data_IF_721901355937
#
_entry.id   IF_721901355937
#
_cell.length_a   1.000
_cell.length_b   1.000
_cell.length_c   1.000
_cell.angle_alpha   90.00
_cell.angle_beta   90.00
_cell.angle_gamma   90.00
#
_symmetry.space_group_name_H-M   'P 1'
#
loop_
_entity.id
_entity.type
_entity.pdbx_description
1 polymer ?
#
# COMPACT_ATOMS: atom_id res chain seq x y z
N UNK A 1 -15.29 -7.68 24.69
CA UNK A 1 -15.27 -6.95 23.42
C UNK A 1 -14.69 -5.55 23.85
N UNK A 2 -13.20 -4.96 23.73
CA UNK A 2 -12.34 -3.60 23.50
C UNK A 2 -13.07 -3.26 22.58
N UNK A 3 -13.32 -1.71 22.49
CA UNK A 3 -13.23 -0.83 21.17
C UNK A 3 -12.00 0.11 21.16
N UNK A 4 -10.79 -0.26 20.16
CA UNK A 4 -9.95 0.99 20.17
C UNK A 4 -10.33 2.00 19.93
N UNK A 5 -10.27 3.06 20.59
CA UNK A 5 -10.50 4.32 19.91
C UNK A 5 -9.34 5.27 19.49
N UNK A 6 -9.19 6.21 18.66
CA UNK A 6 -8.52 6.55 18.24
C UNK A 6 -9.03 7.97 18.26
N UNK A 7 -7.92 9.02 19.11
CA UNK A 7 -8.24 10.70 19.10
C UNK A 7 -7.41 11.38 18.44
N UNK A 8 -8.19 12.24 17.60
CA UNK A 8 -7.45 12.73 16.99
C UNK A 8 -7.43 14.36 17.74
N UNK A 9 -6.54 14.48 17.99
CA UNK A 9 -6.47 16.33 18.74
C UNK A 9 -5.57 17.43 18.18
N UNK A 10 -6.86 18.38 17.28
CA UNK A 10 -6.22 19.55 16.85
C UNK A 10 -5.67 20.77 17.38
N UNK A 11 -5.78 20.88 18.97
CA UNK A 11 -5.13 21.78 19.51
C UNK A 11 -3.90 20.91 20.60
N UNK A 12 -3.50 19.53 20.68
CA UNK A 12 -2.00 19.36 20.67
C UNK A 12 -2.07 18.18 20.12
N UNK A 13 -1.45 18.26 19.26
CA UNK A 13 -0.87 17.26 18.15
C UNK A 13 0.15 15.77 18.92
N UNK A 14 0.37 16.15 20.04
CA UNK A 14 1.31 15.35 20.78
C UNK A 14 0.36 14.28 21.13
N UNK A 15 -0.97 14.51 21.87
CA UNK A 15 -1.67 13.62 22.37
C UNK A 15 -2.80 13.18 21.17
N UNK A 16 -2.22 13.30 19.74
CA UNK A 16 -3.31 13.05 18.83
C UNK A 16 -2.72 11.35 18.31
N UNK A 17 -3.34 10.88 18.21
CA UNK A 17 -3.16 9.28 17.04
C UNK A 17 -2.44 9.62 15.34
N UNK A 18 -1.78 9.23 15.96
CA UNK A 18 -0.98 9.50 14.28
C UNK A 18 -2.39 8.76 13.27
N UNK A 19 -2.62 9.63 11.81
CA UNK A 19 -3.29 8.93 10.31
C UNK A 19 -2.93 9.31 9.34
N UNK A 20 -2.31 7.92 9.21
CA UNK A 20 -2.08 8.11 7.13
C UNK A 20 -3.22 7.74 6.54
N UNK A 21 -3.59 9.28 6.01
CA UNK A 21 -4.95 9.46 5.33
C UNK A 21 -4.85 8.23 3.90
N UNK A 22 -3.75 8.15 3.05
CA UNK A 22 -3.60 7.60 2.03
C UNK A 22 -3.70 6.14 2.25
N UNK A 23 -4.05 5.53 3.62
CA UNK A 23 -4.16 4.22 3.84
C UNK A 23 -5.80 4.05 3.37
N UNK A 24 -6.84 5.24 3.57
CA UNK A 24 -8.11 4.96 2.70
C UNK A 24 -8.23 4.61 1.53
N UNK A 25 -7.13 4.63 0.38
CA UNK A 25 -7.00 3.94 -1.04
C UNK A 25 -7.04 2.68 -0.86
N UNK A 26 -6.68 1.92 -0.12
CA UNK A 26 -6.75 0.62 -0.09
C UNK A 26 -8.07 -0.07 0.67
N UNK A 27 -8.13 -1.45 -0.19
CA UNK A 27 -9.83 -2.33 0.07
C UNK A 27 -9.68 -2.90 1.45
N UNK A 28 -10.33 -2.29 2.41
CA UNK A 28 -10.20 -2.94 3.85
C UNK A 28 -10.47 -4.39 3.99
N UNK A 29 -10.85 -5.25 3.12
CA UNK A 29 -11.09 -6.23 2.92
C UNK A 29 -9.93 -7.30 2.27
N UNK A 30 -9.45 -6.81 1.25
CA UNK A 30 -8.81 -7.83 0.22
C UNK A 30 -6.79 -6.80 0.50
N UNK A 31 -6.90 -5.55 0.95
CA UNK A 31 -5.43 -4.99 1.01
C UNK A 31 -5.37 -4.05 -0.15
N UNK A 32 -5.54 -4.97 -1.05
CA UNK A 32 -5.41 -4.32 -2.61
C UNK A 32 -5.83 -2.92 -2.69
N UNK A 33 -5.20 -2.04 -3.35
CA UNK A 33 -5.19 -1.27 -3.71
C UNK A 33 -6.88 -0.62 -5.05
N UNK A 34 -7.38 0.15 -4.76
CA UNK A 34 -8.94 0.29 -5.05
C UNK A 34 -9.22 1.36 -6.11
N UNK A 35 -9.27 1.72 -7.04
CA UNK A 35 -9.09 2.41 -7.81
C UNK A 35 -10.61 3.97 -7.67
N UNK A 36 -11.49 3.09 -7.27
CA UNK A 36 -12.38 4.38 -6.73
C UNK A 36 -12.10 5.03 -5.41
N UNK A 37 -11.34 4.43 -4.70
CA UNK A 37 -11.01 4.83 -3.50
C UNK A 37 -9.77 5.65 -3.33
N UNK A 38 -9.13 5.57 -4.58
CA UNK A 38 -8.25 6.57 -5.19
C UNK A 38 -8.29 7.68 -5.58
N UNK A 39 -9.76 7.33 -6.67
CA UNK A 39 -10.32 8.77 -7.14
C UNK A 39 -10.98 9.56 -5.70
N UNK A 40 -11.75 9.33 -5.12
CA UNK A 40 -12.99 9.52 -4.05
C UNK A 40 -11.55 10.13 -3.17
N UNK A 41 -10.04 9.81 -3.03
CA UNK A 41 -9.39 10.35 -1.93
C UNK A 41 -8.59 11.91 -2.57
N UNK A 42 -8.21 11.32 -3.47
CA UNK A 42 -7.74 12.62 -4.83
C UNK A 42 -8.73 13.60 -5.03
N UNK A 43 -10.28 13.64 -5.18
CA UNK A 43 -11.11 14.26 -5.24
C UNK A 43 -11.03 15.25 -3.61
N UNK A 44 -11.37 14.71 -2.89
CA UNK A 44 -11.65 14.76 -1.24
C UNK A 44 -10.57 15.97 -0.53
N UNK A 45 -9.08 15.77 -1.33
CA UNK A 45 -7.58 16.11 -1.23
C UNK A 45 -8.23 17.62 -1.79
N UNK A 46 -8.50 17.49 -3.24
CA UNK A 46 -7.99 18.84 -3.86
C UNK A 46 -9.49 19.43 -3.83
N UNK A 47 -10.34 18.95 -3.23
CA UNK A 47 -11.41 19.74 -3.07
C UNK A 47 -10.81 20.90 -1.83
N UNK A 48 -10.47 20.03 -0.71
CA UNK A 48 -10.09 20.83 0.43
C UNK A 48 -8.83 21.53 0.48
N UNK A 49 -7.58 21.37 -0.32
CA UNK A 49 -6.68 22.11 -0.57
C UNK A 49 -6.49 22.79 -1.30
N UNK A 50 -7.46 23.17 -2.58
CA UNK A 50 -7.81 24.21 -3.64
C UNK A 50 -8.25 24.97 -3.13
N UNK A 51 -7.98 26.82 -2.81
CA UNK A 51 -8.37 27.51 -2.28
C UNK A 51 -9.85 28.12 -2.34
N UNK A 52 -10.85 28.04 -1.82
CA UNK A 52 -12.36 28.03 -1.20
C UNK A 52 -12.91 28.47 -2.66
N UNK A 53 -14.13 28.03 -2.54
CA UNK A 53 -15.34 28.17 -3.86
C UNK A 53 -15.46 29.41 -4.38
N UNK A 54 -14.23 30.07 -4.88
CA UNK A 54 -14.39 31.51 -5.59
C UNK A 54 -13.11 31.45 -6.83
N UNK A 55 -12.29 30.39 -6.83
CA UNK A 55 -11.31 30.56 -7.76
C UNK A 55 -12.18 29.62 -9.09
N UNK A 56 -12.78 30.95 -9.50
CA UNK A 56 -13.04 30.27 -11.22
C UNK A 56 -11.75 29.99 -11.85
N UNK A 57 -11.19 28.67 -12.07
CA UNK A 57 -10.27 27.41 -12.44
C UNK A 57 -10.60 27.89 -13.68
N UNK A 58 -10.03 27.78 -14.95
CA UNK A 58 -10.45 26.85 -16.34
C UNK A 58 -10.13 25.18 -15.81
N UNK A 59 -11.69 24.75 -16.00
CA UNK A 59 -11.91 23.11 -15.67
C UNK A 59 -11.15 22.59 -16.36
N UNK A 60 -10.43 22.74 -17.61
CA UNK A 60 -9.27 22.10 -17.96
C UNK A 60 -7.96 21.70 -16.74
N UNK A 61 -7.38 22.92 -16.50
CA UNK A 61 -6.34 22.43 -15.09
C UNK A 61 -6.86 22.21 -14.19
N UNK A 62 -7.96 22.27 -13.13
CA UNK A 62 -8.57 21.39 -12.68
C UNK A 62 -8.44 20.02 -12.90
N UNK A 63 -9.31 19.71 -13.89
CA UNK A 63 -8.89 18.60 -14.30
C UNK A 63 -8.10 17.52 -14.70
N UNK A 64 -6.40 18.57 -15.07
CA UNK A 64 -5.60 18.19 -15.38
C UNK A 64 -4.80 18.02 -13.68
N UNK A 65 -4.79 18.67 -13.08
CA UNK A 65 -4.26 18.75 -11.65
C UNK A 65 -4.53 17.39 -10.61
N UNK A 66 -6.01 16.74 -10.65
CA UNK A 66 -6.40 15.78 -9.98
C UNK A 66 -5.81 14.69 -11.13
N UNK A 67 -5.88 14.62 -12.55
CA UNK A 67 -5.45 13.36 -13.02
C UNK A 67 -3.58 13.44 -12.65
N UNK A 68 -2.89 14.56 -12.48
CA UNK A 68 -1.57 14.33 -11.98
C UNK A 68 -1.75 13.86 -10.64
N UNK A 69 -2.26 14.33 -9.82
CA UNK A 69 -2.17 14.03 -8.37
C UNK A 69 -2.43 12.24 -8.12
N UNK A 70 -4.00 12.08 -9.15
CA UNK A 70 -4.20 10.76 -9.14
C UNK A 70 -3.23 9.46 -9.62
N UNK A 71 -2.38 10.05 -10.63
CA UNK A 71 -0.94 9.37 -11.39
C UNK A 71 -0.22 8.87 -9.96
N UNK A 72 0.26 10.02 -8.89
CA UNK A 72 1.38 10.32 -8.38
C UNK A 72 1.09 9.04 -7.44
N UNK A 73 -0.06 9.22 -6.77
CA UNK A 73 -1.07 8.59 -5.58
C UNK A 73 -0.96 6.81 -6.10
N UNK A 74 -1.34 6.91 -7.41
CA UNK A 74 -1.26 5.42 -7.87
C UNK A 74 -0.02 4.57 -8.19
N UNK A 75 1.11 5.66 -8.10
CA UNK A 75 2.62 4.85 -8.55
C UNK A 75 3.09 4.85 -7.63
N UNK A 76 2.76 5.42 -6.17
CA UNK A 76 3.50 5.58 -4.53
C UNK A 76 2.81 4.33 -4.22
N UNK A 77 1.63 4.21 -4.58
CA UNK A 77 0.75 2.69 -3.77
C UNK A 77 0.99 1.64 -4.58
N UNK A 78 1.84 1.69 -5.74
CA UNK A 78 1.75 0.34 -6.36
C UNK A 78 3.28 -0.04 -6.73
N UNK A 79 3.95 1.12 -6.28
CA UNK A 79 5.58 0.69 -5.91
C UNK A 79 5.76 -0.10 -4.54
N UNK A 80 4.85 0.02 -3.69
CA UNK A 80 5.15 -0.20 -2.12
C UNK A 80 4.53 -1.58 -2.18
N UNK A 81 3.10 -2.23 -2.73
CA UNK A 81 2.71 -3.28 -3.36
C UNK A 81 3.56 -3.99 -3.80
N UNK A 82 4.01 -3.59 -5.01
CA UNK A 82 5.08 -4.31 -5.94
C UNK A 82 6.16 -5.01 -5.00
N UNK A 83 7.14 -3.94 -4.15
CA UNK A 83 8.03 -4.46 -3.08
C UNK A 83 7.44 -5.08 -1.90
N UNK A 84 6.24 -4.87 -1.44
CA UNK A 84 5.99 -6.09 -0.60
C UNK A 84 5.62 -7.38 -0.99
N UNK A 85 5.04 -7.65 -2.29
CA UNK A 85 5.06 -9.00 -3.04
C UNK A 85 6.54 -9.27 -3.22
N UNK A 86 7.53 -8.61 -3.72
CA UNK A 86 8.49 -9.14 -3.44
C UNK A 86 9.31 -9.95 -2.26
N UNK A 87 9.33 -8.96 -1.57
CA UNK A 87 9.51 -9.34 0.06
C UNK A 87 8.75 -10.54 0.50
N UNK A 88 7.69 -10.43 0.45
CA UNK A 88 6.78 -11.84 0.95
C UNK A 88 6.83 -13.18 0.34
N UNK A 89 7.11 -12.99 -0.91
CA UNK A 89 7.93 -14.28 -1.88
C UNK A 89 9.22 -14.94 -1.23
N UNK A 90 10.14 -13.85 -1.09
CA UNK A 90 11.47 -13.88 -0.50
C UNK A 90 11.63 -14.64 0.72
N UNK A 91 10.19 -14.00 1.40
CA UNK A 91 10.82 -14.48 2.90
C UNK A 91 9.64 -15.68 3.17
N UNK A 92 8.51 -16.07 2.38
CA UNK A 92 8.44 -17.16 2.36
C UNK A 92 9.15 -18.56 1.82
N UNK A 93 9.41 -18.60 0.83
CA UNK A 93 10.91 -19.27 0.48
C UNK A 93 12.05 -19.13 0.89
N UNK A 94 12.34 -18.73 1.92
CA UNK A 94 13.39 -18.56 3.04
C UNK A 94 12.82 -19.71 3.98
N UNK A 95 11.31 -19.28 4.34
CA UNK A 95 11.50 -19.89 6.06
C UNK A 95 10.83 -21.13 5.44
N UNK A 96 10.01 -21.63 4.04
CA UNK A 96 10.04 -23.00 3.63
C UNK A 96 11.33 -23.72 4.01
N UNK A 97 12.06 -23.14 3.70
CA UNK A 97 13.76 -24.05 3.32
C UNK A 97 13.98 -24.71 4.66
N UNK A 98 13.27 -23.67 5.88
CA UNK A 98 13.88 -23.98 7.31
C UNK A 98 12.79 -24.69 7.97
N UNK A 99 11.67 -25.16 7.55
CA UNK A 99 10.50 -26.20 8.12
C UNK A 99 10.41 -27.06 7.43
N UNK A 100 10.94 -28.47 8.12
CA UNK A 100 11.04 -29.80 7.39
C UNK A 100 9.67 -30.72 7.45
N UNK A 101 8.54 -30.14 8.62
CA UNK A 101 7.39 -30.75 8.49
C UNK A 101 6.32 -30.13 7.80
N UNK A 102 6.77 -29.01 6.91
CA UNK A 102 5.58 -28.39 5.53
C UNK A 102 5.86 -29.68 4.71
N UNK A 103 4.98 -30.70 3.80
CA UNK A 103 4.83 -31.25 3.02
C UNK A 103 5.40 -30.38 1.39
N UNK A 104 5.62 -30.97 0.43
CA UNK A 104 5.92 -30.40 -0.56
C UNK A 104 4.67 -30.00 -1.44
N UNK A 105 3.69 -30.84 -1.60
CA UNK A 105 2.04 -29.71 -1.59
C UNK A 105 1.73 -28.49 -0.97
N UNK A 106 2.22 -28.72 0.38
CA UNK A 106 1.75 -27.86 1.03
C UNK A 106 2.77 -26.65 0.70
N UNK A 107 3.87 -26.55 0.68
CA UNK A 107 4.67 -25.48 0.15
C UNK A 107 4.54 -24.85 -1.11
N UNK A 108 3.92 -26.04 -2.16
CA UNK A 108 3.59 -25.17 -3.61
C UNK A 108 2.59 -24.42 -3.46
N UNK A 109 1.78 -24.91 -2.61
CA UNK A 109 0.31 -24.22 -2.30
C UNK A 109 0.41 -22.88 -1.59
N UNK A 110 1.14 -22.72 -0.77
CA UNK A 110 1.72 -21.38 0.32
C UNK A 110 2.56 -20.58 -0.77
N UNK A 111 2.90 -21.25 -1.81
CA UNK A 111 3.97 -20.14 -3.06
C UNK A 111 2.65 -19.73 -3.48
N UNK A 112 2.02 -20.02 -4.68
CA UNK A 112 1.17 -20.28 -5.36
C UNK A 112 0.39 -18.85 -4.66
N UNK A 113 0.01 -18.72 -3.65
CA UNK A 113 -1.19 -18.18 -2.94
C UNK A 113 -0.28 -16.85 -2.80
N UNK A 114 1.42 -16.98 -2.97
CA UNK A 114 1.83 -15.42 -2.79
C UNK A 114 2.18 -14.78 -3.85
N UNK A 115 2.45 -15.80 -5.33
CA UNK A 115 3.07 -15.22 -6.06
C UNK A 115 2.00 -15.11 -7.18
N UNK A 116 0.36 -15.56 -6.66
CA UNK A 116 -0.59 -15.45 -8.19
C UNK A 116 -0.68 -13.53 -8.31
N UNK A 117 -1.01 -13.15 -9.06
CA UNK A 117 -0.97 -11.75 -9.30
C UNK A 117 -2.80 -11.76 -8.79
N UNK A 118 -3.94 -12.55 -8.74
CA UNK A 118 -5.11 -12.46 -8.15
C UNK A 118 -5.35 -12.69 -6.83
N UNK A 119 -4.32 -12.62 -6.02
CA UNK A 119 -4.27 -12.98 -4.79
C UNK A 119 -4.48 -11.69 -3.98
N UNK A 120 -5.31 -11.66 -2.93
CA UNK A 120 -5.49 -10.48 -2.29
C UNK A 120 -4.06 -10.34 -1.27
N UNK A 121 -4.18 -9.14 -0.55
CA UNK A 121 -2.43 -8.28 -0.16
C UNK A 121 -2.70 -9.49 1.19
N UNK A 122 -4.10 -9.06 1.66
CA UNK A 122 -3.72 -9.54 3.08
C UNK A 122 -3.93 -11.13 3.42
N UNK A 123 -4.36 -12.15 1.84
CA UNK A 123 -3.51 -13.36 1.84
C UNK A 123 -2.32 -13.86 1.75
N UNK A 124 -1.62 -12.95 1.24
CA UNK A 124 -0.23 -13.41 0.74
C UNK A 124 0.16 -13.00 2.43
N UNK A 125 0.03 -11.53 3.21
CA UNK A 125 0.78 -11.67 4.29
C UNK A 125 0.06 -12.45 5.62
N UNK A 126 -0.93 -13.22 5.58
CA UNK A 126 -0.94 -14.40 6.24
C UNK A 126 -0.17 -15.60 5.75
N UNK A 127 0.13 -15.75 4.63
CA UNK A 127 1.03 -16.99 4.66
C UNK A 127 2.48 -16.45 5.22
N UNK A 128 2.92 -15.48 4.97
CA UNK A 128 3.83 -15.14 5.22
C UNK A 128 3.83 -15.09 6.86
N UNK A 129 3.12 -14.37 7.53
CA UNK A 129 2.61 -14.62 9.45
C UNK A 129 2.54 -16.05 9.75
N UNK A 130 1.78 -16.57 9.21
CA UNK A 130 2.04 -18.22 9.22
C UNK A 130 2.72 -19.02 9.69
N UNK A 131 4.07 -18.56 7.83
CA UNK A 131 5.23 -19.34 8.13
C UNK A 131 6.67 -18.34 9.43
N UNK A 132 6.02 -17.28 9.61
CA UNK A 132 6.78 -16.60 10.47
C UNK A 132 6.27 -17.26 11.86
N UNK A 133 5.58 -17.13 12.36
CA UNK A 133 5.18 -17.69 13.84
C UNK A 133 5.74 -19.08 13.34
N UNK A 134 4.92 -20.00 12.65
CA UNK A 134 5.89 -21.52 12.42
C UNK A 134 7.29 -21.54 13.26
N UNK A 135 8.08 -20.57 12.72
CA UNK A 135 9.36 -20.51 13.17
C UNK A 135 10.10 -20.21 14.29
N UNK A 136 9.68 -18.66 14.37
CA UNK A 136 9.65 -17.83 15.30
C UNK A 136 9.19 -17.98 16.42
N UNK A 137 8.01 -18.36 16.79
CA UNK A 137 6.82 -17.96 17.84
C UNK A 137 6.28 -16.79 17.56
N UNK A 138 4.63 -16.78 18.03
CA UNK A 138 3.86 -15.60 17.86
C UNK A 138 4.45 -13.94 17.81
N UNK A 139 4.94 -14.30 18.83
CA UNK A 139 5.46 -12.33 19.39
C UNK A 139 6.53 -12.29 18.30
N UNK A 140 8.00 -12.64 18.14
CA UNK A 140 8.85 -12.88 17.46
C UNK A 140 8.34 -12.45 15.79
N UNK A 141 7.48 -13.80 15.72
CA UNK A 141 7.01 -13.86 14.03
C UNK A 141 6.29 -12.24 13.70
N UNK A 142 5.32 -11.91 14.68
CA UNK A 142 5.16 -10.94 14.26
C UNK A 142 6.00 -9.27 14.14
N UNK A 143 7.02 -9.30 14.78
CA UNK A 143 8.37 -8.60 15.34
C UNK A 143 8.87 -8.68 13.68
N UNK A 144 9.30 -9.60 13.31
CA UNK A 144 9.46 -10.07 12.25
C UNK A 144 9.12 -9.96 10.81
N UNK A 145 8.04 -9.97 10.64
CA UNK A 145 7.33 -9.41 9.58
C UNK A 145 6.84 -8.06 9.84
N UNK A 146 6.66 -7.23 10.74
CA UNK A 146 6.89 -5.89 10.80
C UNK A 146 8.16 -5.38 10.24
N UNK A 147 8.96 -5.88 10.61
CA UNK A 147 10.59 -5.37 10.62
C UNK A 147 11.29 -5.71 8.59
N UNK A 148 10.06 -6.66 7.99
CA UNK A 148 10.46 -7.21 6.82
C UNK A 148 9.59 -5.87 5.86
N UNK A 149 8.36 -5.64 6.65
CA UNK A 149 7.33 -4.72 5.89
C UNK A 149 7.79 -3.58 5.77
N UNK A 150 8.51 -2.79 6.93
CA UNK A 150 9.43 -1.73 6.97
C UNK A 150 10.53 -1.73 6.02
N UNK A 151 10.97 -2.88 5.05
CA UNK A 151 12.02 -2.55 3.84
C UNK A 151 11.19 -1.65 2.76
N UNK A 152 9.98 -2.37 2.75
CA UNK A 152 9.11 -1.75 1.66
C UNK A 152 8.92 0.00 1.64
N UNK A 153 8.96 0.33 -0.04
CA UNK A 153 8.79 1.76 0.40
C UNK A 153 7.58 2.18 0.97
N UNK A 154 7.66 3.45 1.40
CA UNK A 154 6.47 4.26 2.27
C UNK A 154 5.23 4.61 0.83
N UNK A 155 3.87 5.26 1.32
CA UNK A 155 3.30 5.73 0.43
C UNK A 155 2.21 6.48 1.51
N UNK A 156 3.07 7.90 1.58
CA UNK A 156 2.08 8.59 2.57
C UNK A 156 2.19 9.91 1.62
N UNK A 157 1.51 11.40 2.47
CA UNK A 157 1.54 12.41 1.49
C UNK A 157 2.62 12.63 0.91
N UNK A 158 3.68 12.32 2.01
CA UNK A 158 5.21 12.93 1.75
C UNK A 158 5.43 12.93 0.79
N UNK A 159 5.72 11.33 0.37
CA UNK A 159 6.35 10.14 -0.55
C UNK A 159 5.25 10.58 -2.22
N UNK A 160 4.43 11.06 -2.17
CA UNK A 160 3.10 11.58 -3.17
C UNK A 160 4.04 13.25 -3.47
N UNK A 161 3.93 13.85 -2.85
CA UNK A 161 4.47 15.39 -2.89
C UNK A 161 5.53 15.18 -3.64
N UNK A 162 6.54 14.13 -3.04
CA UNK A 162 7.76 13.99 -3.49
C UNK A 162 8.32 13.64 -4.86
N UNK A 163 7.32 12.66 -5.03
CA UNK A 163 7.24 11.86 -6.33
C UNK A 163 6.40 13.37 -7.71
N UNK A 164 5.68 14.24 -7.19
CA UNK A 164 5.24 15.04 -7.63
C UNK A 164 6.59 16.11 -8.29
N UNK A 165 7.20 16.66 -7.32
CA UNK A 165 8.27 17.83 -6.91
C UNK A 165 9.37 16.98 -7.96
N UNK A 166 10.07 16.17 -8.00
CA UNK A 166 11.18 15.32 -8.33
C UNK A 166 10.96 14.63 -9.95
N UNK A 167 9.68 14.93 -10.16
CA UNK A 167 9.72 14.36 -11.58
C UNK A 167 10.36 13.58 -12.56
N UNK A 168 10.64 12.80 -12.01
CA UNK A 168 11.43 11.88 -12.86
C UNK A 168 10.56 10.96 -14.11
N UNK A 169 9.93 11.45 -14.99
CA UNK A 169 8.88 11.21 -15.98
C UNK A 169 9.44 9.78 -16.30
N UNK A 170 11.31 10.08 -17.10
CA UNK A 170 11.54 8.62 -17.30
C UNK A 170 11.57 7.43 -16.36
N UNK A 171 11.39 7.71 -14.98
CA UNK A 171 11.30 6.36 -13.90
C UNK A 171 10.06 6.20 -14.05
N UNK A 172 9.07 7.06 -14.45
CA UNK A 172 7.49 6.72 -14.05
C UNK A 172 7.33 6.17 -15.43
N UNK A 173 7.43 6.54 -16.78
CA UNK A 173 7.12 5.71 -17.99
C UNK A 173 7.61 4.81 -18.01
N UNK A 174 8.87 4.22 -16.93
CA UNK A 174 9.63 2.89 -17.10
C UNK A 174 9.25 2.02 -16.03
N UNK A 175 8.34 2.39 -15.60
CA UNK A 175 7.41 1.97 -14.18
C UNK A 175 6.58 1.71 -14.47
N UNK A 176 5.15 2.76 -15.54
CA UNK A 176 3.74 2.48 -16.08
C UNK A 176 3.73 1.20 -17.23
N UNK A 177 4.65 1.07 -17.81
CA UNK A 177 4.93 0.04 -18.93
C UNK A 177 4.54 -1.17 -18.68
N UNK A 178 4.58 -1.58 -17.16
CA UNK A 178 4.17 -2.55 -16.52
C UNK A 178 3.38 -2.62 -15.59
N UNK A 179 2.28 -1.57 -15.16
CA UNK A 179 1.68 -1.32 -14.53
C UNK A 179 0.55 -1.53 -15.56
N UNK A 180 -0.60 -3.29 -15.84
CA UNK A 180 -1.63 -3.12 -16.28
C UNK A 180 -2.37 -2.28 -16.14
N UNK A 181 -2.83 -1.19 -17.44
CA UNK A 181 -4.22 -0.77 -17.47
C UNK A 181 -5.48 -1.29 -17.13
N UNK A 182 -5.74 -1.69 -16.10
CA UNK A 182 -7.11 -2.44 -15.83
C UNK A 182 -8.15 -1.43 -16.84
N UNK A 183 -8.61 -2.25 -17.68
CA UNK A 183 -9.51 -1.66 -18.56
C UNK A 183 -10.90 -0.27 -18.39
N UNK A 184 -10.92 0.51 -19.59
CA UNK A 184 -11.99 1.76 -19.00
C UNK A 184 -13.19 1.31 -18.95
#
# INVERSE_FOLDING_TARGET
>A
RGYKVKVFNLINLDLSNAWDCVQEIYDPITGNIDDQRVITFCKTVIANTGGGANSKGDPFWESSEENLFRVAVSYCAYIREKSLIEIYERRAKELLTQLPYITQEDEQSLIEIVKNPESAMVDRRRVVEYLAHSFYGDEEGDRKLSEWEEDAPTCNISDIYDALLHNDLDKWEANFKYVPLSHP
#
